data_IF_177496878838
#
_entry.id   IF_177496878838
#
_cell.length_a   1.000
_cell.length_b   1.000
_cell.length_c   1.000
_cell.angle_alpha   90.00
_cell.angle_beta   90.00
_cell.angle_gamma   90.00
#
_symmetry.space_group_name_H-M   'P 1'
#
loop_
_entity.id
_entity.type
_entity.pdbx_description
1 polymer ?
#
# COMPACT_ATOMS: atom_id res chain seq x y z
N UNK A 1 11.96 2.88 -8.28
CA UNK A 1 12.71 2.71 -9.30
C UNK A 1 12.30 1.41 -10.72
N UNK A 2 12.11 1.96 -11.80
CA UNK A 2 12.21 0.37 -12.70
C UNK A 2 13.60 0.88 -13.11
N UNK A 3 14.30 -0.35 -13.64
CA UNK A 3 15.57 -0.87 -14.03
C UNK A 3 15.71 -2.22 -14.89
N UNK A 4 16.05 -1.70 -15.95
CA UNK A 4 16.62 -3.25 -16.80
C UNK A 4 17.61 -3.60 -16.49
N UNK A 5 17.63 -5.11 -16.50
CA UNK A 5 19.22 -5.86 -16.51
C UNK A 5 19.69 -5.21 -17.52
N UNK A 6 21.38 -5.98 -18.16
CA UNK A 6 21.61 -6.66 -19.39
C UNK A 6 20.68 -7.61 -19.76
N UNK A 7 20.60 -8.45 -19.33
CA UNK A 7 19.17 -9.89 -19.87
C UNK A 7 18.24 -9.11 -20.30
N UNK A 8 17.81 -7.92 -20.20
CA UNK A 8 16.67 -7.12 -20.83
C UNK A 8 15.19 -7.34 -19.51
N UNK A 9 15.39 -7.93 -18.15
CA UNK A 9 14.71 -8.20 -17.70
C UNK A 9 14.08 -7.04 -17.25
N UNK A 10 13.13 -6.99 -16.18
CA UNK A 10 12.59 -5.31 -15.95
C UNK A 10 12.33 -5.68 -14.46
N UNK A 11 12.91 -4.99 -13.62
CA UNK A 11 13.42 -5.06 -12.03
C UNK A 11 12.10 -3.58 -11.71
N UNK A 12 11.71 -4.09 -10.47
CA UNK A 12 11.07 -2.52 -9.54
C UNK A 12 11.80 -2.43 -8.37
N UNK A 13 12.56 -1.53 -7.88
CA UNK A 13 12.91 -1.35 -6.61
C UNK A 13 12.15 -0.45 -6.48
N UNK A 14 11.94 -0.31 -4.97
CA UNK A 14 10.86 0.22 -4.24
C UNK A 14 10.48 0.04 -2.95
N UNK A 15 10.49 1.45 -1.93
CA UNK A 15 10.52 1.33 -0.54
C UNK A 15 9.45 1.07 0.12
N UNK A 16 9.32 -0.40 1.13
CA UNK A 16 8.17 -0.29 1.62
C UNK A 16 7.95 0.31 3.16
N UNK A 17 6.49 0.89 2.78
CA UNK A 17 6.42 1.71 4.13
C UNK A 17 5.85 1.71 5.02
N UNK A 18 5.01 0.08 5.02
CA UNK A 18 4.68 -0.42 6.53
C UNK A 18 4.98 -2.15 6.42
N UNK A 19 5.92 -2.80 7.49
CA UNK A 19 6.32 -4.11 8.13
C UNK A 19 4.87 -4.95 7.20
N UNK A 20 3.77 -4.59 7.31
CA UNK A 20 2.31 -6.03 7.00
C UNK A 20 2.31 -5.75 5.48
N UNK A 21 2.38 -7.23 4.62
CA UNK A 21 2.84 -7.46 3.72
C UNK A 21 0.93 -6.76 2.84
N UNK A 22 0.88 -5.89 2.15
CA UNK A 22 -0.47 -5.49 1.66
C UNK A 22 -0.92 -6.74 0.43
N UNK A 23 -1.72 -7.73 1.21
CA UNK A 23 -2.59 -8.27 -0.08
C UNK A 23 -3.90 -6.85 -0.41
N UNK A 24 -4.10 -6.22 -1.76
CA UNK A 24 -4.67 -5.54 -2.00
C UNK A 24 -5.50 -5.91 -3.40
N UNK A 25 -6.87 -6.27 -2.82
CA UNK A 25 -7.93 -6.08 -3.56
C UNK A 25 -8.76 -5.36 -4.16
N UNK A 26 -8.53 -4.62 -5.25
CA UNK A 26 -9.30 -3.55 -5.43
C UNK A 26 -10.48 -3.15 -5.14
N UNK A 27 -10.92 -2.35 -4.56
CA UNK A 27 -12.28 -2.01 -4.74
C UNK A 27 -13.19 -1.22 -5.71
N UNK A 28 -14.58 -2.30 -6.10
CA UNK A 28 -14.94 -1.46 -7.46
C UNK A 28 -15.68 -0.14 -6.85
N UNK A 29 -16.10 0.69 -8.12
CA UNK A 29 -16.67 2.16 -7.60
C UNK A 29 -18.50 1.63 -7.14
N UNK A 30 -18.55 2.88 -6.20
CA UNK A 30 -19.94 2.93 -5.80
C UNK A 30 -20.94 3.64 -6.71
N UNK A 31 -22.25 3.66 -5.83
CA UNK A 31 -23.44 3.96 -7.09
C UNK A 31 -23.99 5.55 -6.61
N UNK A 32 -23.79 6.70 -7.02
CA UNK A 32 -24.12 7.86 -6.61
C UNK A 32 -24.48 8.73 -8.05
N UNK A 33 -25.62 8.69 -8.40
CA UNK A 33 -26.11 9.40 -9.50
C UNK A 33 -27.66 10.30 -9.51
N UNK A 34 -28.07 9.66 -8.31
CA UNK A 34 -29.52 10.35 -8.25
C UNK A 34 -30.04 11.39 -7.50
N UNK A 35 -29.52 12.49 -7.34
CA UNK A 35 -29.68 13.56 -6.03
C UNK A 35 -29.80 14.61 -6.40
N UNK A 36 -30.44 14.80 -8.06
CA UNK A 36 -30.63 16.27 -8.87
C UNK A 36 -32.49 16.15 -9.53
N UNK A 37 -33.21 16.60 -8.27
CA UNK A 37 -34.72 16.90 -9.00
C UNK A 37 -35.54 16.55 -7.74
N UNK A 38 -35.27 17.38 -6.63
CA UNK A 38 -36.02 16.98 -5.26
C UNK A 38 -36.66 18.45 -4.64
N UNK A 39 -37.44 19.23 -5.38
CA UNK A 39 -37.28 20.50 -4.09
C UNK A 39 -38.48 21.73 -4.59
N UNK A 40 -39.15 21.13 -6.04
CA UNK A 40 -40.13 22.55 -6.06
C UNK A 40 -42.04 22.36 -5.34
N UNK A 41 -41.66 21.62 -5.14
CA UNK A 41 -43.24 21.14 -4.50
C UNK A 41 -43.25 20.65 -2.97
N UNK A 42 -44.10 21.54 -1.99
CA UNK A 42 -44.77 20.94 -0.83
C UNK A 42 -44.80 19.71 -0.67
N UNK A 43 -44.70 18.38 -1.79
CA UNK A 43 -44.86 16.78 -0.72
C UNK A 43 -43.61 16.13 -0.74
N UNK A 44 -42.55 16.80 -2.16
CA UNK A 44 -41.51 16.60 -1.94
C UNK A 44 -40.86 17.11 -0.85
N UNK A 45 -40.91 18.19 -0.17
CA UNK A 45 -40.33 18.48 1.06
C UNK A 45 -40.44 17.51 2.03
N UNK A 46 -41.84 17.20 2.15
CA UNK A 46 -42.52 15.70 3.20
C UNK A 46 -41.66 14.76 3.02
N UNK A 47 -41.50 14.25 1.83
CA UNK A 47 -40.82 13.05 1.26
C UNK A 47 -39.17 13.63 1.85
N UNK A 48 -38.81 14.28 1.70
CA UNK A 48 -37.15 14.36 1.95
C UNK A 48 -37.10 14.88 3.18
N UNK A 49 -37.51 15.43 4.33
CA UNK A 49 -37.94 14.78 5.31
C UNK A 49 -37.83 14.04 6.16
N UNK A 50 -38.64 12.83 5.91
CA UNK A 50 -38.84 11.65 6.13
C UNK A 50 -37.88 10.88 5.78
N UNK A 51 -37.22 10.81 4.66
CA UNK A 51 -35.97 10.05 4.16
C UNK A 51 -35.03 10.46 5.36
N UNK A 52 -34.43 11.58 5.05
CA UNK A 52 -33.37 12.46 5.93
C UNK A 52 -33.75 11.98 7.72
N UNK A 53 -34.93 11.73 7.98
CA UNK A 53 -34.99 11.15 9.75
C UNK A 53 -34.48 10.03 9.37
N UNK A 54 -34.86 9.07 8.26
CA UNK A 54 -34.66 7.42 8.49
C UNK A 54 -33.02 7.62 7.78
N UNK A 55 -32.69 8.46 7.21
CA UNK A 55 -30.83 8.19 7.08
C UNK A 55 -30.44 8.92 8.19
N UNK A 56 -30.78 9.41 8.84
CA UNK A 56 -29.99 10.40 10.01
C UNK A 56 -29.02 9.07 11.40
N UNK A 57 -29.68 7.93 11.49
CA UNK A 57 -28.95 7.50 12.16
C UNK A 57 -27.98 6.67 10.91
N UNK A 58 -27.60 6.75 9.99
CA UNK A 58 -26.81 5.92 9.23
C UNK A 58 -25.62 7.77 9.22
N UNK A 59 -26.17 8.64 8.95
CA UNK A 59 -25.77 9.66 8.61
C UNK A 59 -24.54 9.95 9.90
N UNK A 60 -25.04 9.86 11.06
CA UNK A 60 -24.50 9.83 12.43
C UNK A 60 -23.65 8.72 12.81
N UNK A 61 -23.69 7.56 12.04
CA UNK A 61 -22.08 6.24 12.10
C UNK A 61 -21.63 6.93 10.95
N UNK A 62 -22.02 7.56 9.60
CA UNK A 62 -21.06 7.41 8.70
C UNK A 62 -20.48 9.07 9.31
N UNK A 63 -20.90 9.87 9.66
CA UNK A 63 -19.78 11.26 10.51
C UNK A 63 -18.68 10.09 11.70
N UNK A 64 -19.49 9.48 12.63
CA UNK A 64 -18.45 8.62 13.53
C UNK A 64 -17.32 7.73 12.68
N UNK A 65 -17.50 7.49 11.68
CA UNK A 65 -16.39 6.30 11.30
C UNK A 65 -15.58 7.27 9.95
N UNK A 66 -16.42 8.35 9.83
CA UNK A 66 -15.60 10.03 9.25
C UNK A 66 -13.87 10.61 9.83
N UNK A 67 -14.71 10.55 11.02
CA UNK A 67 -13.95 10.76 12.09
C UNK A 67 -12.63 10.10 12.82
N UNK A 68 -13.26 8.75 12.80
CA UNK A 68 -11.97 7.85 13.28
C UNK A 68 -10.96 8.00 11.86
N UNK A 69 -11.90 7.68 10.68
CA UNK A 69 -10.87 8.25 9.81
C UNK A 69 -10.11 9.31 9.35
N UNK A 70 -10.07 10.11 10.13
CA UNK A 70 -9.87 11.41 10.29
C UNK A 70 -8.35 11.49 11.08
N UNK A 71 -9.03 10.98 12.34
CA UNK A 71 -7.93 10.56 13.72
C UNK A 71 -7.06 9.73 12.87
N UNK A 72 -7.18 8.33 12.42
CA UNK A 72 -6.30 7.60 11.78
C UNK A 72 -5.03 8.44 11.01
N UNK A 73 -5.69 9.05 10.12
CA UNK A 73 -5.14 9.86 8.76
C UNK A 73 -4.47 10.74 10.05
N UNK A 74 -4.41 11.64 10.81
CA UNK A 74 -4.05 12.61 11.65
C UNK A 74 -2.80 12.05 12.12
N UNK A 75 -3.15 10.18 13.00
CA UNK A 75 -2.00 9.76 13.65
C UNK A 75 -1.10 9.05 12.70
N UNK A 76 -1.17 8.51 11.03
CA UNK A 76 -0.14 8.48 10.88
C UNK A 76 1.09 9.34 10.26
N UNK A 77 0.90 10.96 10.74
CA UNK A 77 2.34 11.33 10.24
C UNK A 77 2.69 11.39 11.75
N UNK A 78 2.30 11.32 13.03
CA UNK A 78 3.02 11.30 14.18
C UNK A 78 3.74 9.75 14.54
N UNK A 79 3.07 8.75 13.99
CA UNK A 79 3.71 7.25 13.77
C UNK A 79 4.83 7.31 12.87
N UNK A 80 4.66 8.19 11.66
CA UNK A 80 6.12 8.57 10.68
C UNK A 80 7.10 8.81 11.75
N UNK A 81 6.97 10.11 12.22
CA UNK A 81 8.07 11.43 12.83
C UNK A 81 8.53 9.94 13.92
N UNK A 82 7.82 9.85 15.16
CA UNK A 82 7.74 8.44 15.82
C UNK A 82 8.86 7.32 15.39
N UNK A 83 8.48 6.74 14.15
CA UNK A 83 9.24 5.59 13.64
C UNK A 83 10.80 6.49 13.65
N UNK A 84 10.60 7.57 13.01
CA UNK A 84 11.69 7.95 12.39
C UNK A 84 12.81 8.09 13.73
N UNK A 85 12.13 8.89 14.62
CA UNK A 85 12.35 9.16 16.30
C UNK A 85 13.20 7.67 16.94
N UNK A 86 12.69 6.58 16.90
CA UNK A 86 13.07 5.70 17.51
C UNK A 86 14.09 4.42 16.91
N UNK A 87 14.82 4.88 15.40
CA UNK A 87 15.55 4.31 14.48
C UNK A 87 15.08 3.60 13.46
N UNK A 88 13.94 3.17 13.77
CA UNK A 88 13.48 1.94 13.11
C UNK A 88 13.76 2.07 11.73
N UNK A 89 14.02 0.96 10.97
CA UNK A 89 14.73 0.83 9.59
C UNK A 89 13.73 0.77 9.15
N UNK A 90 13.39 1.39 7.52
CA UNK A 90 12.79 0.95 6.65
C UNK A 90 13.39 -0.07 5.67
N UNK A 91 12.73 -0.77 5.11
CA UNK A 91 12.80 -2.16 4.38
C UNK A 91 12.49 -1.67 3.10
N UNK A 92 13.55 -1.88 1.91
CA UNK A 92 13.71 -2.28 0.62
C UNK A 92 13.21 -3.35 -0.29
N UNK A 93 13.19 -3.50 -1.02
CA UNK A 93 12.46 -4.24 -2.24
C UNK A 93 12.59 -4.14 -3.65
N UNK A 94 13.51 -5.63 -3.82
CA UNK A 94 13.48 -5.43 -4.89
C UNK A 94 12.66 -6.99 -5.78
N UNK A 95 11.91 -6.03 -6.79
CA UNK A 95 10.78 -7.26 -7.24
C UNK A 95 11.11 -7.47 -8.97
N UNK A 96 11.29 -8.28 -9.32
CA UNK A 96 10.83 -9.13 -10.78
C UNK A 96 9.93 -9.18 -11.15
N UNK A 97 9.39 -7.93 -12.26
CA UNK A 97 8.20 -8.02 -12.41
C UNK A 97 7.17 -7.88 -11.19
N UNK A 98 5.76 -8.70 -10.85
CA UNK A 98 4.89 -8.33 -9.66
C UNK A 98 5.55 -9.61 -8.47
N UNK A 99 6.79 -10.49 -9.04
CA UNK A 99 7.03 -11.08 -7.81
C UNK A 99 8.08 -10.46 -6.95
N UNK A 100 8.33 -10.44 -5.97
CA UNK A 100 9.47 -10.16 -4.67
C UNK A 100 10.12 -11.20 -4.79
N UNK A 101 11.66 -10.25 -5.16
CA UNK A 101 12.90 -11.22 -5.14
C UNK A 101 13.69 -11.04 -3.80
N UNK A 102 13.98 -9.94 -3.64
CA UNK A 102 14.61 -9.18 -2.29
C UNK A 102 14.74 -8.44 -1.67
N UNK A 103 14.29 -8.54 -0.23
CA UNK A 103 14.10 -7.46 1.02
C UNK A 103 15.66 -7.50 1.75
N UNK A 104 15.12 -6.02 2.24
CA UNK A 104 16.35 -5.79 3.27
C UNK A 104 16.29 -4.40 3.88
N UNK A 105 16.77 -4.52 5.53
CA UNK A 105 16.52 -3.21 5.88
C UNK A 105 17.95 -2.30 5.47
N UNK A 106 17.04 -1.20 5.59
CA UNK A 106 17.75 0.26 4.73
C UNK A 106 18.17 1.15 5.67
N UNK A 107 18.07 1.20 6.90
CA UNK A 107 18.14 2.45 7.55
C UNK A 107 17.44 3.52 7.68
N UNK A 108 17.73 4.99 8.02
CA UNK A 108 16.64 5.63 7.75
C UNK A 108 16.19 6.37 6.49
N UNK A 109 15.39 7.37 6.33
CA UNK A 109 14.88 7.69 4.89
C UNK A 109 16.03 7.73 4.15
N UNK A 110 16.54 8.47 4.15
CA UNK A 110 17.88 9.51 3.16
C UNK A 110 18.72 7.86 2.92
N UNK A 111 19.45 7.28 4.12
CA UNK A 111 20.29 6.08 3.65
C UNK A 111 19.44 4.91 2.74
N UNK A 112 18.25 4.66 2.86
CA UNK A 112 17.41 3.70 2.06
C UNK A 112 16.96 4.87 0.89
N UNK A 113 17.13 5.82 0.23
CA UNK A 113 17.45 6.07 -0.83
C UNK A 113 18.30 5.91 -2.10
N UNK A 114 19.70 6.03 -1.19
CA UNK A 114 21.10 6.13 -1.38
C UNK A 114 20.66 4.63 -1.79
N UNK A 115 20.31 3.54 -0.91
CA UNK A 115 20.70 2.05 -1.29
C UNK A 115 19.48 2.00 -2.15
N UNK A 116 18.37 2.40 -2.68
CA UNK A 116 17.50 2.05 -3.72
C UNK A 116 18.00 2.23 -4.95
N UNK A 117 19.23 3.41 -5.03
CA UNK A 117 19.50 4.13 -6.20
C UNK A 117 21.64 2.67 -6.33
N UNK A 118 22.02 2.02 -5.24
CA UNK A 118 22.76 1.80 -5.18
C UNK A 118 22.68 0.17 -5.86
N UNK A 119 21.63 -0.36 -5.41
CA UNK A 119 20.54 -1.61 -5.34
C UNK A 119 20.14 -1.45 -7.41
N UNK A 120 19.57 0.14 -7.75
CA UNK A 120 19.32 -0.30 -8.80
C UNK A 120 20.42 -0.20 -10.03
N UNK A 121 21.62 0.66 -9.47
CA UNK A 121 22.55 0.37 -10.20
C UNK A 121 23.35 -0.65 -10.56
N UNK A 122 23.58 -1.30 -9.08
CA UNK A 122 24.21 -2.85 -9.47
C UNK A 122 23.41 -3.96 -10.44
N UNK A 123 21.86 -4.13 -10.80
CA UNK A 123 21.09 -4.37 -11.29
C UNK A 123 21.10 -4.14 -12.82
N UNK A 124 21.70 -2.56 -12.96
CA UNK A 124 21.97 -2.75 -14.12
C UNK A 124 23.43 -2.93 -15.02
N UNK A 125 23.95 -2.84 -13.87
CA UNK A 125 25.77 -3.56 -14.01
C UNK A 125 25.62 -5.41 -14.08
N UNK A 126 24.11 -5.68 -14.01
CA UNK A 126 23.97 -7.60 -14.03
C UNK A 126 24.73 -7.89 -12.56
N UNK A 127 24.51 -7.14 -12.08
CA UNK A 127 24.86 -7.92 -10.42
C UNK A 127 23.41 -7.83 -9.54
N UNK A 128 22.68 -8.94 -9.87
CA UNK A 128 21.63 -9.02 -9.58
C UNK A 128 21.89 -9.82 -7.94
N UNK A 129 20.45 -9.22 -6.81
CA UNK A 129 20.58 -9.48 -5.76
C UNK A 129 20.02 -10.62 -5.39
N UNK A 130 21.15 -11.57 -4.03
CA UNK A 130 20.61 -12.94 -4.04
C UNK A 130 18.80 -12.83 -3.47
N UNK A 131 18.55 -13.79 -3.87
CA UNK A 131 17.03 -13.94 -3.64
C UNK A 131 16.92 -14.74 -2.41
N UNK A 132 16.35 -13.63 -1.71
CA UNK A 132 16.05 -13.54 0.11
C UNK A 132 14.22 -14.28 0.18
N UNK A 133 13.57 -13.96 -0.91
CA UNK A 133 11.93 -14.13 -0.55
C UNK A 133 11.75 -15.75 -1.59
N UNK A 134 11.71 -16.61 -0.87
CA UNK A 134 11.33 -18.04 -1.60
C UNK A 134 11.78 -18.95 -1.79
N UNK A 135 13.11 -18.63 -1.19
CA UNK A 135 13.96 -19.31 -1.23
C UNK A 135 13.76 -21.04 0.19
N UNK A 136 13.12 -20.77 0.67
CA UNK A 136 12.91 -21.74 1.47
C UNK A 136 11.74 -22.85 0.80
N UNK A 137 10.99 -22.63 0.26
CA UNK A 137 9.97 -23.47 -0.11
C UNK A 137 10.00 -24.35 -1.46
N UNK A 138 11.44 -24.94 -1.48
CA UNK A 138 11.98 -25.94 -2.64
C UNK A 138 11.60 -27.53 -1.96
N UNK A 139 10.78 -27.96 -2.13
CA UNK A 139 10.73 -29.36 -1.34
C UNK A 139 12.09 -29.80 -1.76
N UNK A 140 12.55 -30.27 -0.64
CA UNK A 140 13.48 -31.76 -0.56
C UNK A 140 13.68 -33.10 -1.29
N UNK A 141 12.68 -32.80 -2.14
CA UNK A 141 12.51 -34.31 -2.84
C UNK A 141 13.82 -34.82 -3.33
N UNK A 142 14.58 -33.55 -4.23
CA UNK A 142 15.75 -33.87 -5.50
C UNK A 142 17.11 -34.11 -5.02
N UNK A 143 17.18 -34.19 -3.43
CA UNK A 143 18.62 -35.09 -2.71
C UNK A 143 18.83 -36.34 -2.53
N UNK A 144 17.68 -37.34 -2.76
CA UNK A 144 17.65 -38.79 -2.20
C UNK A 144 17.75 -39.60 -3.42
N UNK A 145 18.44 -39.03 -4.44
CA UNK A 145 18.41 -40.11 -5.41
C UNK A 145 19.88 -40.17 -6.23
N UNK A 146 20.94 -40.10 -5.43
CA UNK A 146 22.16 -40.82 -5.54
C UNK A 146 21.91 -42.25 -4.85
#
# INVERSE_FOLDING_TARGET
>A
MKVRDPEGQTWRVTRRWVPWRRRLKAPGSGPLDGLNGLGDDPVSAIIAIVLLILALPFIILALFVAFEFLLLLLLIPFAALARVAFGAHWTIEARRGFTIWWDAPAGGWRESGEQIGSVARAIQEGQLPPRTVGAGDEPAADRAAE
#
